data_IF_762465915293
#
_entry.id   IF_762465915293
#
_cell.length_a   1.000
_cell.length_b   1.000
_cell.length_c   1.000
_cell.angle_alpha   90.00
_cell.angle_beta   90.00
_cell.angle_gamma   90.00
#
_symmetry.space_group_name_H-M   'P 1'
#
loop_
_entity.id
_entity.type
_entity.pdbx_description
1 polymer ?
#
# COMPACT_ATOMS: atom_id res chain seq x y z
N UNK A 1 -9.69 3.62 -18.66
CA UNK A 1 -8.03 3.77 -18.83
C UNK A 1 -7.32 4.22 -18.05
N UNK A 2 -6.46 4.01 -17.63
CA UNK A 2 -5.72 4.67 -16.46
C UNK A 2 -5.87 6.11 -16.49
N UNK A 3 -5.85 7.01 -17.59
CA UNK A 3 -6.22 8.43 -17.90
C UNK A 3 -7.27 8.67 -17.28
N UNK A 4 -8.25 8.00 -18.10
CA UNK A 4 -9.52 8.36 -17.51
C UNK A 4 -9.62 8.22 -16.03
N UNK A 5 -9.15 7.54 -15.26
CA UNK A 5 -9.24 7.60 -13.68
C UNK A 5 -8.74 8.70 -13.17
N UNK A 6 -7.37 8.74 -13.88
CA UNK A 6 -6.60 10.07 -13.05
C UNK A 6 -7.12 11.46 -13.44
N UNK A 7 -8.02 11.72 -14.91
CA UNK A 7 -8.58 12.60 -14.70
C UNK A 7 -9.98 12.59 -14.16
N UNK A 8 -10.60 11.77 -13.52
CA UNK A 8 -11.48 11.56 -12.49
C UNK A 8 -11.20 11.48 -11.15
N UNK A 9 -10.04 11.58 -11.10
CA UNK A 9 -9.70 11.60 -9.45
C UNK A 9 -9.44 13.43 -9.31
N UNK A 10 -8.31 13.71 -10.70
CA UNK A 10 -8.19 14.74 -10.53
C UNK A 10 -9.83 16.06 -10.05
N UNK A 11 -10.50 15.50 -10.59
CA UNK A 11 -11.83 16.56 -11.17
C UNK A 11 -12.43 16.19 -9.58
N UNK A 12 -12.39 15.18 -9.04
CA UNK A 12 -12.61 14.71 -7.45
C UNK A 12 -12.30 15.54 -6.48
N UNK A 13 -10.54 15.75 -6.17
CA UNK A 13 -9.85 16.56 -5.36
C UNK A 13 -10.08 18.45 -5.60
N UNK A 14 -10.47 18.66 -6.58
CA UNK A 14 -10.67 19.90 -7.24
C UNK A 14 -11.99 20.42 -6.41
N UNK A 15 -13.31 19.31 -6.66
CA UNK A 15 -14.40 19.26 -6.12
C UNK A 15 -14.09 19.69 -4.39
N UNK A 16 -13.40 18.28 -4.12
CA UNK A 16 -13.25 18.61 -2.39
C UNK A 16 -12.70 19.81 -2.08
N UNK A 17 -11.61 20.35 -2.91
CA UNK A 17 -11.52 21.61 -2.24
C UNK A 17 -12.11 22.69 -2.14
N UNK A 18 -12.76 22.70 -3.11
CA UNK A 18 -14.05 23.65 -3.01
C UNK A 18 -14.68 23.51 -1.98
N UNK A 19 -15.11 22.53 -1.64
CA UNK A 19 -16.16 21.88 -0.97
C UNK A 19 -15.29 22.41 0.56
N UNK A 20 -14.41 22.01 0.64
CA UNK A 20 -12.97 22.40 1.99
C UNK A 20 -13.55 24.03 2.32
N UNK A 21 -13.32 24.64 1.22
CA UNK A 21 -13.46 26.26 1.40
C UNK A 21 -14.24 27.19 1.77
N UNK A 22 -15.47 26.77 1.50
CA UNK A 22 -17.11 26.79 1.75
C UNK A 22 -17.12 26.26 2.99
N UNK A 23 -16.56 24.99 3.80
CA UNK A 23 -16.65 24.80 5.27
C UNK A 23 -15.55 26.06 5.77
N UNK A 24 -14.76 26.53 5.46
CA UNK A 24 -14.24 27.03 6.41
C UNK A 24 -14.37 28.55 6.12
N UNK A 25 -15.30 29.35 5.14
CA UNK A 25 -15.96 29.97 5.23
C UNK A 25 -17.45 30.03 6.11
N UNK A 26 -17.79 28.71 6.41
CA UNK A 26 -19.02 28.77 7.44
C UNK A 26 -18.73 28.42 8.63
N UNK A 27 -17.60 28.02 8.93
CA UNK A 27 -17.34 27.26 9.96
C UNK A 27 -15.92 27.84 11.26
N UNK A 28 -15.33 28.65 9.86
CA UNK A 28 -14.18 29.73 10.58
C UNK A 28 -12.85 28.26 10.45
N UNK A 29 -11.65 29.16 11.33
CA UNK A 29 -10.55 28.66 11.51
C UNK A 29 -10.63 27.43 12.83
N UNK A 30 -11.35 26.32 12.54
CA UNK A 30 -11.39 25.54 13.19
C UNK A 30 -10.17 24.28 13.26
N UNK A 31 -9.65 23.85 13.97
CA UNK A 31 -8.73 22.44 13.74
C UNK A 31 -9.20 21.64 12.84
N UNK A 32 -10.53 20.98 12.60
CA UNK A 32 -10.82 20.43 12.14
C UNK A 32 -11.39 20.75 10.49
N UNK A 33 -11.35 22.22 10.22
CA UNK A 33 -11.50 23.07 8.85
C UNK A 33 -9.62 22.57 8.52
N UNK A 34 -8.89 23.00 8.99
CA UNK A 34 -7.42 23.49 9.22
C UNK A 34 -6.72 22.13 9.19
N UNK A 35 -7.41 20.48 9.17
CA UNK A 35 -7.23 19.44 8.78
C UNK A 35 -7.71 19.02 7.46
N UNK A 36 -9.05 19.57 7.01
CA UNK A 36 -9.22 19.20 5.93
C UNK A 36 -8.83 19.95 4.79
N UNK A 37 -8.62 21.15 4.65
CA UNK A 37 -7.62 21.90 4.00
C UNK A 37 -5.96 20.99 3.89
N UNK A 38 -5.50 20.83 4.91
CA UNK A 38 -4.27 20.68 4.87
C UNK A 38 -4.06 19.04 4.25
N UNK A 39 -5.03 18.43 4.36
CA UNK A 39 -5.80 16.70 3.70
C UNK A 39 -5.59 16.75 1.96
N UNK A 40 -6.67 17.63 1.61
CA UNK A 40 -6.99 18.29 0.54
C UNK A 40 -5.45 18.67 -0.20
N UNK A 41 -4.62 19.61 0.10
CA UNK A 41 -3.67 19.95 -0.64
C UNK A 41 -2.28 18.39 -0.84
N UNK A 42 -2.51 17.83 0.86
CA UNK A 42 -1.39 16.53 0.51
C UNK A 42 -2.03 15.72 -0.62
N UNK A 43 -3.36 15.32 -0.89
CA UNK A 43 -4.07 14.83 -1.72
C UNK A 43 -3.39 15.59 -3.33
N UNK A 44 -3.31 16.95 -3.48
CA UNK A 44 -2.90 17.84 -4.78
C UNK A 44 -1.53 17.12 -4.65
N UNK A 45 -0.66 17.32 -3.58
CA UNK A 45 0.82 16.74 -3.99
C UNK A 45 1.13 15.39 -4.20
N UNK A 46 0.20 14.40 -3.53
CA UNK A 46 0.53 12.69 -4.14
C UNK A 46 -0.19 12.72 -5.06
N UNK A 47 -0.86 12.95 -5.59
CA UNK A 47 -1.64 12.95 -7.28
C UNK A 47 -0.37 13.78 -8.57
N UNK A 48 0.09 14.76 -7.85
CA UNK A 48 1.20 15.05 -8.83
C UNK A 48 2.74 14.06 -8.36
N UNK A 49 2.91 13.06 -7.81
CA UNK A 49 3.78 12.54 -7.73
C UNK A 49 3.80 11.37 -8.41
N UNK A 50 2.45 10.57 -8.46
CA UNK A 50 1.94 9.70 -10.03
C UNK A 50 3.00 9.69 -10.96
N UNK A 51 2.45 11.29 -11.34
CA UNK A 51 3.24 10.95 -12.81
C UNK A 51 2.35 10.62 -13.67
N UNK A 52 3.59 10.30 -14.92
CA UNK A 52 2.53 9.24 -16.15
C UNK A 52 1.96 8.10 -15.41
N UNK A 53 0.79 7.93 -15.85
CA UNK A 53 0.40 6.54 -15.07
C UNK A 53 0.80 4.92 -16.16
N UNK A 54 1.79 4.09 -15.42
CA UNK A 54 2.65 3.33 -15.72
C UNK A 54 1.36 2.06 -15.46
N UNK A 55 1.01 1.38 -16.77
CA UNK A 55 0.39 0.04 -16.87
C UNK A 55 0.48 -0.42 -15.43
N UNK A 56 0.06 -0.97 -14.45
CA UNK A 56 -0.13 -1.63 -13.06
C UNK A 56 0.61 -3.12 -13.67
N UNK A 57 1.51 -3.23 -13.14
CA UNK A 57 2.39 -4.87 -13.12
C UNK A 57 1.07 -5.72 -12.98
N UNK A 58 0.96 -6.47 -13.85
CA UNK A 58 -0.19 -7.63 -13.26
C UNK A 58 0.32 -8.60 -12.43
N UNK A 59 -0.18 -8.71 -11.70
CA UNK A 59 0.19 -9.33 -10.08
C UNK A 59 0.44 -10.67 -11.11
N UNK A 60 1.61 -11.10 -11.23
CA UNK A 60 2.10 -12.17 -11.37
C UNK A 60 1.29 -13.69 -10.84
N UNK A 61 0.58 -14.65 -11.75
CA UNK A 61 -0.16 -15.64 -11.11
C UNK A 61 0.84 -16.08 -9.73
N UNK A 62 0.61 -16.18 -8.35
CA UNK A 62 1.47 -16.83 -7.20
C UNK A 62 1.90 -18.34 -7.28
N UNK A 63 3.25 -18.64 -7.82
CA UNK A 63 3.76 -19.84 -7.95
C UNK A 63 3.33 -21.08 -6.97
N UNK A 64 2.28 -21.16 -7.47
CA UNK A 64 2.01 -22.69 -6.64
C UNK A 64 3.35 -23.69 -7.07
N UNK A 65 3.80 -23.61 -5.61
CA UNK A 65 4.90 -24.98 -5.11
C UNK A 65 4.02 -25.94 -4.79
N UNK A 66 3.96 -26.99 -5.61
CA UNK A 66 3.06 -28.07 -5.02
C UNK A 66 4.47 -28.70 -4.48
N UNK A 67 3.89 -29.05 -2.72
CA UNK A 67 4.83 -29.74 -1.66
C UNK A 67 4.25 -31.08 -1.92
N UNK A 68 4.92 -32.24 -2.06
CA UNK A 68 5.07 -33.80 -1.83
C UNK A 68 4.51 -34.13 -0.46
N UNK A 69 3.81 -34.70 -0.53
CA UNK A 69 3.09 -35.07 0.69
C UNK A 69 3.31 -36.65 1.27
N UNK A 70 4.30 -36.94 1.02
CA UNK A 70 5.95 -38.22 1.04
C UNK A 70 6.02 -37.72 2.43
N UNK A 71 5.69 -38.70 3.20
CA UNK A 71 6.86 -38.52 4.66
C UNK A 71 8.45 -38.25 4.74
N UNK A 72 8.57 -37.48 5.75
CA UNK A 72 10.27 -36.99 5.82
C UNK A 72 10.38 -38.73 5.75
N UNK A 73 12.20 -38.56 5.02
CA UNK A 73 12.77 -39.84 5.07
C UNK A 73 13.20 -39.80 6.80
N UNK A 74 12.94 -41.24 7.48
CA UNK A 74 13.58 -41.14 8.75
C UNK A 74 14.38 -40.56 9.32
N UNK A 75 15.26 -41.80 8.39
CA UNK A 75 16.97 -41.46 7.96
C UNK A 75 17.96 -40.05 8.66
N UNK A 76 16.69 -38.97 8.22
CA UNK A 76 17.20 -37.48 8.36
C UNK A 76 17.16 -37.37 9.62
N UNK A 77 16.44 -38.26 10.50
CA UNK A 77 16.88 -38.34 12.02
C UNK A 77 17.46 -38.74 12.66
N UNK A 78 17.66 -39.53 11.94
CA UNK A 78 19.09 -40.82 12.61
C UNK A 78 20.48 -40.45 12.96
N UNK A 79 20.52 -38.82 12.97
CA UNK A 79 22.01 -38.49 12.63
C UNK A 79 21.72 -37.58 14.42
N UNK A 80 20.79 -38.20 14.97
CA UNK A 80 21.59 -38.47 16.92
C UNK A 80 22.17 -38.98 17.32
N UNK A 81 23.75 -39.79 17.19
CA UNK A 81 24.07 -38.45 18.03
C UNK A 81 25.77 -38.76 17.89
N UNK A 82 26.44 -37.22 17.55
CA UNK A 82 28.11 -37.22 18.06
C UNK A 82 28.48 -35.89 18.05
N UNK A 83 27.74 -34.84 18.28
CA UNK A 83 28.74 -33.54 18.67
C UNK A 83 28.40 -33.23 20.49
N UNK A 84 29.78 -34.03 21.00
CA UNK A 84 30.02 -33.62 22.66
C UNK A 84 30.77 -32.06 22.53
N UNK A 85 29.16 -31.54 22.65
CA UNK A 85 29.44 -30.09 22.48
C UNK A 85 30.78 -29.76 23.77
N UNK A 86 32.30 -30.09 23.59
CA UNK A 86 33.64 -30.00 24.50
C UNK A 86 33.09 -28.22 24.45
N UNK A 87 32.41 -27.96 25.77
CA UNK A 87 33.27 -26.74 26.73
C UNK A 87 34.12 -27.31 27.75
N UNK A 88 35.42 -27.00 27.45
CA UNK A 88 36.45 -26.39 28.07
C UNK A 88 37.14 -25.94 27.85
#
# INVERSE_FOLDING_TARGET
>A
MPQDALAATTAAIENLSAATARLADAYGDTLGVRRLVSDVARFNTDLAELGDPQPAQQRKPEEVVVIDDKPYDDRIWDHEDSEAWHAS
#
